data_IF_166933099090
#
_entry.id   IF_166933099090
#
_cell.length_a   1.000
_cell.length_b   1.000
_cell.length_c   1.000
_cell.angle_alpha   90.00
_cell.angle_beta   90.00
_cell.angle_gamma   90.00
#
_symmetry.space_group_name_H-M   'P 1'
#
loop_
_entity.id
_entity.type
_entity.pdbx_description
1 polymer ?
#
# COMPACT_ATOMS: atom_id res chain seq x y z
N UNK A 1 -27.85 -2.45 11.84
CA UNK A 1 -27.66 -1.30 11.97
C UNK A 1 -28.22 -1.51 13.57
N UNK A 2 -27.13 -1.24 14.49
CA UNK A 2 -27.28 -1.05 16.09
C UNK A 2 -28.20 -0.21 16.63
N UNK A 3 -29.39 -0.38 17.50
CA UNK A 3 -29.98 0.70 18.23
C UNK A 3 -29.66 0.81 19.22
N UNK A 4 -29.10 1.84 19.88
CA UNK A 4 -29.43 1.88 21.32
C UNK A 4 -30.46 3.15 21.80
N UNK A 5 -30.48 2.81 23.24
CA UNK A 5 -31.35 3.99 23.74
C UNK A 5 -30.83 4.76 24.17
N UNK A 6 -31.01 5.91 23.27
CA UNK A 6 -30.57 7.59 24.80
C UNK A 6 -31.43 7.08 26.13
N UNK A 7 -30.70 8.89 26.83
CA UNK A 7 -30.89 8.70 28.17
C UNK A 7 -32.67 8.92 28.32
N UNK A 8 -33.45 9.86 27.16
CA UNK A 8 -34.61 10.31 26.93
C UNK A 8 -35.46 9.03 26.46
N UNK A 9 -35.00 7.38 26.38
CA UNK A 9 -35.69 6.52 25.67
C UNK A 9 -36.32 6.96 24.17
N UNK A 10 -35.10 7.78 23.61
CA UNK A 10 -35.21 7.77 22.14
C UNK A 10 -34.61 6.83 21.46
N UNK A 11 -34.83 6.09 20.59
CA UNK A 11 -34.02 5.52 19.73
C UNK A 11 -33.06 6.11 18.89
N UNK A 12 -31.97 5.94 18.73
CA UNK A 12 -30.87 6.38 18.24
C UNK A 12 -29.87 5.02 17.50
N UNK A 13 -29.85 5.35 15.75
CA UNK A 13 -29.44 4.17 15.22
C UNK A 13 -27.89 4.62 15.00
N UNK A 14 -27.05 3.94 15.44
CA UNK A 14 -25.79 3.75 15.32
C UNK A 14 -25.06 3.44 13.79
N UNK A 15 -24.77 4.13 12.70
CA UNK A 15 -24.63 4.20 11.62
C UNK A 15 -23.28 3.70 11.04
N UNK A 16 -22.94 2.46 10.07
CA UNK A 16 -21.76 2.28 9.52
C UNK A 16 -21.18 3.98 8.90
N UNK A 17 -20.04 3.69 8.47
CA UNK A 17 -19.54 4.65 7.99
C UNK A 17 -19.93 5.19 6.58
N UNK A 18 -20.48 3.94 5.76
CA UNK A 18 -21.05 4.62 4.56
C UNK A 18 -22.55 4.79 4.44
N UNK A 19 -23.54 5.01 5.39
CA UNK A 19 -24.67 5.53 5.85
C UNK A 19 -24.53 6.83 6.90
N UNK A 20 -26.18 7.04 6.81
CA UNK A 20 -25.76 8.21 7.56
C UNK A 20 -27.70 9.02 7.62
N UNK A 21 -28.01 9.67 8.59
CA UNK A 21 -29.34 9.74 8.76
C UNK A 21 -29.85 8.87 10.10
N UNK A 22 -31.05 9.43 10.97
CA UNK A 22 -31.71 8.70 12.25
C UNK A 22 -31.97 7.22 12.10
N UNK A 23 -32.20 6.90 10.48
CA UNK A 23 -32.19 5.07 10.48
C UNK A 23 -31.27 5.23 9.79
N UNK A 24 -30.09 5.45 9.20
CA UNK A 24 -28.92 4.81 8.64
C UNK A 24 -29.52 4.97 6.72
N UNK A 25 -30.80 5.44 6.64
CA UNK A 25 -31.36 5.80 5.66
C UNK A 25 -30.54 6.22 4.48
N UNK A 26 -29.56 7.04 4.53
CA UNK A 26 -28.99 8.10 3.28
C UNK A 26 -27.53 7.34 3.16
N UNK A 27 -27.20 6.87 2.15
CA UNK A 27 -26.10 6.72 1.70
C UNK A 27 -24.61 7.38 1.28
N UNK A 28 -23.77 7.46 2.14
CA UNK A 28 -22.66 8.26 2.07
C UNK A 28 -21.93 7.94 0.48
N UNK A 29 -21.95 9.65 0.40
CA UNK A 29 -21.85 9.79 -1.14
C UNK A 29 -19.32 9.34 -1.21
N UNK A 30 -18.71 8.63 -2.09
CA UNK A 30 -17.61 8.39 -1.84
C UNK A 30 -16.98 8.88 -3.78
N UNK A 31 -15.92 8.36 -3.28
CA UNK A 31 -14.77 8.14 -4.30
C UNK A 31 -14.06 6.73 -4.65
N UNK A 32 -14.57 5.73 -5.84
CA UNK A 32 -14.48 4.64 -5.95
C UNK A 32 -13.33 4.53 -7.04
N UNK A 33 -12.21 4.28 -5.86
CA UNK A 33 -10.62 4.56 -6.62
C UNK A 33 -10.10 2.74 -6.96
N UNK A 34 -9.49 2.76 -8.17
CA UNK A 34 -8.95 1.85 -8.71
C UNK A 34 -7.61 1.93 -9.00
N UNK A 35 -6.81 1.81 -8.64
CA UNK A 35 -5.45 1.96 -8.76
C UNK A 35 -4.54 0.77 -9.45
N UNK A 36 -3.64 0.82 -10.14
CA UNK A 36 -2.61 0.04 -10.99
C UNK A 36 -1.68 0.41 -10.55
N UNK A 37 -0.58 -0.07 -10.57
CA UNK A 37 0.96 0.43 -10.35
C UNK A 37 1.93 -0.40 -11.52
N UNK A 38 2.33 0.49 -12.51
CA UNK A 38 3.47 -0.31 -13.22
C UNK A 38 4.83 0.62 -13.17
N UNK A 39 5.67 -0.91 -12.77
CA UNK A 39 6.98 -0.07 -12.30
C UNK A 39 7.96 -0.54 -13.54
N UNK A 40 8.66 1.22 -14.08
CA UNK A 40 9.46 0.68 -15.15
C UNK A 40 11.27 0.50 -14.88
N UNK A 41 11.24 0.86 -13.56
CA UNK A 41 12.73 -0.41 -13.07
C UNK A 41 12.54 -1.50 -11.64
N UNK A 42 13.29 -2.63 -11.99
CA UNK A 42 12.80 -3.70 -10.97
C UNK A 42 13.77 -3.69 -9.93
N UNK A 43 14.05 -2.81 -8.86
CA UNK A 43 14.25 -2.50 -7.97
C UNK A 43 13.49 -3.82 -6.50
N UNK A 44 14.17 -5.28 -6.92
CA UNK A 44 12.92 -5.96 -5.75
C UNK A 44 12.86 -5.64 -4.78
N UNK A 45 14.11 -4.72 -3.62
CA UNK A 45 14.00 -4.58 -2.29
C UNK A 45 13.02 -2.87 -2.36
N UNK A 46 12.23 -2.41 -3.72
CA UNK A 46 11.62 -1.57 -3.13
C UNK A 46 10.38 -1.79 -2.43
N UNK A 47 10.80 -0.84 -1.70
CA UNK A 47 9.08 -0.75 -0.58
C UNK A 47 8.81 0.30 -0.88
N UNK A 48 7.17 0.74 -1.10
CA UNK A 48 6.62 2.02 -1.32
C UNK A 48 5.47 1.81 -0.62
N UNK A 49 5.47 3.15 0.88
CA UNK A 49 4.21 3.55 1.26
C UNK A 49 3.69 4.25 0.38
N UNK A 50 2.73 4.55 0.48
CA UNK A 50 1.42 5.17 -0.83
C UNK A 50 0.35 5.63 0.37
N UNK A 51 0.29 6.66 0.30
CA UNK A 51 -0.65 7.93 1.34
C UNK A 51 -1.86 8.42 -0.26
N UNK A 52 -3.28 8.07 0.62
CA UNK A 52 -3.91 8.47 -0.75
C UNK A 52 -5.27 9.36 0.08
N UNK A 53 -5.06 11.05 -0.51
CA UNK A 53 -5.99 11.57 0.14
C UNK A 53 -6.90 12.43 -0.57
N UNK A 54 -8.35 12.27 -0.17
CA UNK A 54 -9.68 12.94 -0.45
C UNK A 54 -9.53 14.30 -0.20
N UNK A 55 -9.46 15.48 -0.43
CA UNK A 55 -9.09 16.72 -0.26
C UNK A 55 -10.25 17.37 -1.14
N UNK A 56 -10.71 18.77 -0.67
CA UNK A 56 -11.43 19.57 -1.37
C UNK A 56 -10.57 20.84 -1.53
N UNK A 57 -11.61 22.06 -2.34
CA UNK A 57 -10.37 23.43 -2.81
C UNK A 57 -9.85 24.04 -1.57
N UNK A 58 -10.73 23.99 -0.26
CA UNK A 58 -10.25 24.72 1.00
C UNK A 58 -9.03 24.14 1.35
N UNK A 59 -8.10 22.49 0.96
CA UNK A 59 -7.14 22.09 1.69
C UNK A 59 -7.63 21.24 2.50
N UNK A 60 -9.51 20.56 2.95
CA UNK A 60 -9.47 19.96 4.04
C UNK A 60 -9.85 18.41 3.56
N UNK A 61 -8.80 17.95 4.58
CA UNK A 61 -8.92 16.19 4.13
C UNK A 61 -10.29 15.67 4.38
N UNK A 62 -11.13 15.18 3.48
CA UNK A 62 -12.24 14.04 3.89
C UNK A 62 -12.09 13.19 4.20
N UNK A 63 -11.15 12.21 3.71
CA UNK A 63 -10.72 10.72 3.87
C UNK A 63 -9.38 10.62 3.45
N UNK A 64 -8.65 9.34 4.16
CA UNK A 64 -7.05 9.25 3.68
C UNK A 64 -7.51 7.92 3.63
N UNK A 65 -6.52 7.14 3.24
CA UNK A 65 -5.91 5.58 2.94
C UNK A 65 -4.14 5.80 2.70
N UNK A 66 -3.91 3.98 3.36
CA UNK A 66 -2.86 4.35 2.99
C UNK A 66 -2.26 2.43 2.88
N UNK A 67 -1.41 2.21 2.16
CA UNK A 67 -0.92 0.99 1.79
C UNK A 67 0.42 0.94 1.41
N UNK A 68 0.85 -0.11 1.62
CA UNK A 68 2.31 -1.07 1.71
C UNK A 68 1.98 -1.58 -0.22
N UNK A 69 3.03 -0.94 -0.87
CA UNK A 69 3.61 -1.38 -2.38
C UNK A 69 4.54 -2.02 -2.82
N UNK A 70 4.68 -2.71 -2.90
CA UNK A 70 5.68 -4.06 -3.07
C UNK A 70 5.76 -4.24 -4.58
N UNK A 71 6.55 -4.20 -5.14
CA UNK A 71 6.78 -4.49 -6.87
C UNK A 71 6.61 -5.46 -7.46
N UNK A 72 7.65 -6.71 -6.46
CA UNK A 72 7.77 -7.79 -6.96
C UNK A 72 6.52 -8.49 -6.97
N UNK A 73 5.77 -8.14 -5.48
CA UNK A 73 4.45 -9.17 -4.93
C UNK A 73 3.38 -8.64 -5.61
N UNK A 74 3.05 -7.46 -6.18
CA UNK A 74 1.81 -6.69 -6.47
C UNK A 74 2.13 -6.12 -7.97
N UNK A 75 3.31 -6.04 -8.85
CA UNK A 75 3.37 -5.58 -10.03
C UNK A 75 1.81 -5.56 -11.16
N UNK A 76 0.63 -6.90 -10.97
CA UNK A 76 -0.37 -7.04 -11.37
C UNK A 76 -1.35 -7.06 -10.71
N UNK A 77 -1.13 -6.25 -8.92
CA UNK A 77 -2.68 -6.25 -8.28
C UNK A 77 -3.18 -4.70 -8.70
N UNK A 78 -4.66 -4.91 -8.40
CA UNK A 78 -5.17 -3.51 -8.73
C UNK A 78 -5.83 -3.33 -7.14
N UNK A 79 -5.74 -2.21 -6.75
CA UNK A 79 -6.19 -1.64 -5.43
C UNK A 79 -6.84 -0.61 -5.53
N UNK A 80 -8.27 -1.43 -4.54
CA UNK A 80 -9.67 -0.75 -4.73
C UNK A 80 -9.81 -0.24 -3.54
N UNK A 81 -10.07 0.86 -3.28
CA UNK A 81 -9.96 2.29 -2.34
C UNK A 81 -11.08 2.84 -2.25
N UNK A 82 -11.68 2.85 -1.16
CA UNK A 82 -13.36 3.81 -0.92
C UNK A 82 -12.89 4.81 -0.01
N UNK A 83 -12.74 5.96 -1.08
CA UNK A 83 -12.43 7.63 0.16
C UNK A 83 -13.73 7.91 0.41
N UNK A 84 -14.25 8.24 1.37
CA UNK A 84 -15.80 8.66 1.92
C UNK A 84 -16.03 9.94 2.05
N UNK A 85 -16.87 10.91 1.74
CA UNK A 85 -16.91 12.45 1.97
C UNK A 85 -17.04 12.41 3.69
N UNK A 86 -16.47 13.62 4.18
CA UNK A 86 -16.75 13.79 5.59
C UNK A 86 -18.13 14.37 5.89
N UNK A 87 -18.43 15.56 4.74
CA UNK A 87 -19.73 15.90 4.95
C UNK A 87 -20.90 15.05 4.35
N UNK A 88 -21.32 15.07 5.08
CA UNK A 88 -22.84 14.29 4.04
C UNK A 88 -24.35 14.78 4.49
N UNK A 89 -24.35 15.36 3.52
CA UNK A 89 -24.36 15.22 1.66
C UNK A 89 -23.01 16.38 1.54
N UNK A 90 -22.15 15.87 0.10
CA UNK A 90 -21.01 16.42 0.28
C UNK A 90 -21.15 17.76 -0.59
N UNK A 91 -20.30 18.95 -0.66
CA UNK A 91 -20.74 19.97 -0.98
C UNK A 91 -20.51 20.11 -2.58
N UNK A 92 -21.84 20.31 -3.21
CA UNK A 92 -21.31 20.61 -4.47
C UNK A 92 -20.58 21.68 -5.31
N UNK A 93 -20.47 22.42 -4.70
CA UNK A 93 -20.04 23.89 -5.10
C UNK A 93 -18.51 24.16 -4.63
N UNK A 94 -17.90 23.26 -3.90
CA UNK A 94 -16.51 22.71 -4.32
C UNK A 94 -15.61 21.69 -4.68
N UNK A 95 -14.81 21.92 -5.25
CA UNK A 95 -14.18 21.24 -5.85
C UNK A 95 -13.05 19.95 -4.87
N UNK A 96 -13.15 18.99 -5.55
CA UNK A 96 -12.51 17.52 -4.96
C UNK A 96 -11.22 17.17 -5.94
N UNK A 97 -10.08 16.57 -5.09
CA UNK A 97 -9.29 15.95 -5.81
C UNK A 97 -8.91 14.80 -4.70
N UNK A 98 -8.27 13.97 -5.62
CA UNK A 98 -7.36 12.90 -5.07
C UNK A 98 -6.19 13.03 -5.24
N UNK A 99 -5.46 12.74 -4.18
CA UNK A 99 -3.96 12.88 -4.16
C UNK A 99 -3.55 12.05 -3.78
N UNK A 100 -2.34 11.59 -3.93
CA UNK A 100 -1.92 9.73 -4.05
C UNK A 100 0.16 10.10 -4.00
N UNK A 101 0.35 10.40 -2.47
CA UNK A 101 1.52 10.48 -2.10
C UNK A 101 2.73 8.93 -2.19
N UNK A 102 3.78 9.12 -2.61
CA UNK A 102 4.62 8.03 -2.33
C UNK A 102 5.65 8.24 -2.06
N UNK A 103 6.19 7.12 -0.97
CA UNK A 103 7.28 7.02 -0.23
C UNK A 103 8.03 6.18 -0.16
N UNK A 104 9.58 6.13 0.14
CA UNK A 104 10.48 5.21 0.76
C UNK A 104 9.99 4.78 2.04
N UNK A 105 9.69 3.75 1.85
CA UNK A 105 9.15 3.16 3.21
C UNK A 105 10.05 2.79 3.82
N UNK A 106 10.88 2.40 3.94
CA UNK A 106 12.12 1.94 4.70
C UNK A 106 13.03 3.66 5.03
N UNK A 107 13.39 4.77 4.57
CA UNK A 107 13.87 5.99 4.62
C UNK A 107 12.95 6.86 5.09
N UNK A 108 11.41 6.82 4.85
CA UNK A 108 10.07 7.27 5.05
C UNK A 108 10.59 8.56 3.63
N UNK A 109 11.65 8.55 3.14
CA UNK A 109 11.64 9.57 2.14
C UNK A 109 10.52 9.85 1.11
N UNK A 110 10.21 11.25 0.84
CA UNK A 110 9.17 11.48 0.10
C UNK A 110 9.74 11.02 -1.71
N UNK A 111 9.01 10.64 -1.89
CA UNK A 111 9.40 10.13 -3.47
C UNK A 111 8.57 10.95 -4.85
N UNK A 112 7.60 11.15 -5.19
CA UNK A 112 6.34 11.74 -5.90
C UNK A 112 5.16 11.60 -5.23
N UNK A 113 4.18 12.42 -6.13
CA UNK A 113 3.17 12.32 -6.22
C UNK A 113 2.30 12.37 -7.13
N UNK A 114 0.74 11.80 -7.50
CA UNK A 114 -0.27 11.75 -8.39
C UNK A 114 -1.50 12.89 -7.78
N UNK A 115 -1.88 13.55 -8.74
CA UNK A 115 -3.48 14.01 -8.36
C UNK A 115 -4.56 13.57 -9.57
N UNK A 116 -5.74 13.14 -9.15
CA UNK A 116 -6.72 13.08 -9.44
C UNK A 116 -8.04 13.85 -9.46
N UNK A 117 -8.43 14.07 -10.24
CA UNK A 117 -9.40 15.39 -9.97
C UNK A 117 -10.67 14.81 -10.02
N UNK A 118 -11.79 15.42 -9.04
CA UNK A 118 -13.31 14.55 -9.05
C UNK A 118 -13.98 15.31 -9.74
N UNK A 119 -14.67 14.78 -10.64
CA UNK A 119 -14.98 16.30 -12.26
C UNK A 119 -16.19 15.58 -11.85
N UNK A 120 -17.12 14.64 -10.95
CA UNK A 120 -18.61 14.62 -11.39
C UNK A 120 -19.50 14.32 -10.48
N UNK A 121 -19.48 16.05 -9.77
CA UNK A 121 -19.51 16.13 -8.46
C UNK A 121 -21.66 15.42 -7.67
N UNK A 122 -21.96 15.55 -9.22
CA UNK A 122 -23.78 15.29 -9.08
C UNK A 122 -23.93 13.77 -8.63
N UNK A 123 -22.63 12.65 -8.69
CA UNK A 123 -22.86 11.57 -8.92
C UNK A 123 -22.67 11.16 -7.43
N UNK A 124 -23.27 10.22 -6.53
CA UNK A 124 -23.23 9.77 -5.33
C UNK A 124 -21.86 9.20 -5.28
N UNK A 125 -21.49 8.42 -6.23
CA UNK A 125 -20.54 7.75 -6.31
C UNK A 125 -19.67 7.68 -7.96
N UNK A 126 -18.20 8.52 -7.50
CA UNK A 126 -17.38 8.83 -8.67
C UNK A 126 -16.34 7.82 -8.53
N UNK A 127 -16.30 6.83 -9.88
CA UNK A 127 -15.44 5.81 -9.73
C UNK A 127 -14.23 6.63 -10.77
N UNK A 128 -13.28 6.48 -10.19
CA UNK A 128 -11.74 6.73 -10.52
C UNK A 128 -10.97 5.75 -10.62
N UNK A 129 -10.48 5.59 -11.92
CA UNK A 129 -9.41 4.55 -12.45
C UNK A 129 -7.89 5.21 -12.87
N UNK A 130 -6.88 4.66 -12.11
CA UNK A 130 -5.60 5.06 -12.78
C UNK A 130 -4.73 4.42 -12.82
N UNK A 131 -3.89 4.17 -13.95
CA UNK A 131 -2.61 3.14 -14.05
C UNK A 131 -0.94 4.43 -13.52
N UNK A 132 -0.64 4.15 -12.40
CA UNK A 132 0.32 5.23 -11.85
C UNK A 132 2.02 4.68 -12.16
N UNK A 133 2.93 5.54 -12.77
CA UNK A 133 4.05 4.63 -12.86
C UNK A 133 5.08 5.33 -11.97
N UNK A 134 5.44 4.11 -10.78
CA UNK A 134 6.14 4.30 -10.29
C UNK A 134 7.60 4.76 -10.41
N UNK A 135 8.41 5.77 -9.62
CA UNK A 135 9.44 6.67 -10.18
C UNK A 135 10.79 5.97 -9.62
N UNK A 136 11.89 5.98 -10.48
CA UNK A 136 13.09 4.99 -10.39
C UNK A 136 13.55 5.69 -9.20
N UNK A 137 14.40 4.93 -8.04
CA UNK A 137 14.85 5.31 -6.97
C UNK A 137 15.88 6.06 -7.43
N UNK A 138 15.94 7.03 -7.87
CA UNK A 138 17.35 7.60 -8.25
C UNK A 138 17.07 8.96 -7.03
N UNK A 139 18.43 9.20 -6.92
CA UNK A 139 18.72 10.52 -5.62
C UNK A 139 17.71 11.79 -6.09
N UNK A 140 17.24 11.93 -5.49
CA UNK A 140 16.22 12.78 -5.77
C UNK A 140 16.49 13.68 -5.11
N UNK A 141 17.53 14.58 -5.55
CA UNK A 141 18.06 16.16 -4.97
C UNK A 141 17.76 16.87 -5.83
N UNK A 142 16.13 16.79 -5.82
CA UNK A 142 14.88 17.91 -5.75
C UNK A 142 14.10 18.02 -4.80
N UNK A 143 13.98 19.30 -4.25
CA UNK A 143 13.64 19.83 -3.34
C UNK A 143 11.71 20.03 -4.12
N UNK A 144 11.14 18.60 -3.80
CA UNK A 144 9.99 18.98 -4.13
C UNK A 144 8.99 18.95 -3.00
N UNK A 145 9.63 20.21 -2.12
CA UNK A 145 9.02 20.81 -1.31
C UNK A 145 7.73 22.34 -1.63
N UNK A 146 6.90 21.55 -2.20
CA UNK A 146 5.82 22.36 -3.24
C UNK A 146 4.52 21.95 -2.66
N UNK A 147 4.08 20.68 -2.20
CA UNK A 147 2.63 20.68 -1.29
C UNK A 147 2.79 21.22 0.11
N UNK A 148 3.90 20.86 0.98
CA UNK A 148 3.87 21.52 1.89
C UNK A 148 4.97 22.59 2.05
N UNK A 149 5.02 23.50 1.22
CA UNK A 149 5.72 25.33 1.40
C UNK A 149 6.70 24.53 3.11
N UNK A 150 7.99 24.41 3.27
CA UNK A 150 8.27 24.94 4.84
C UNK A 150 7.46 25.51 5.93
N UNK A 151 6.38 25.40 6.09
CA UNK A 151 5.31 25.78 7.46
C UNK A 151 5.37 24.61 8.01
N UNK A 152 6.63 23.76 9.17
CA UNK A 152 6.33 23.87 10.43
C UNK A 152 5.66 25.06 11.11
N UNK A 153 4.13 24.70 10.66
CA UNK A 153 2.99 24.59 11.27
C UNK A 153 3.16 23.46 12.06
N UNK A 154 3.67 23.77 13.48
CA UNK A 154 4.05 22.42 14.63
C UNK A 154 2.36 21.98 14.93
N UNK A 155 1.79 21.02 13.74
CA UNK A 155 0.63 20.62 13.67
C UNK A 155 1.33 19.72 15.16
N UNK A 156 0.80 18.96 15.62
CA UNK A 156 0.86 18.52 17.22
C UNK A 156 0.92 17.37 16.88
N UNK A 157 1.60 16.22 16.02
CA UNK A 157 1.54 15.23 15.71
C UNK A 157 1.72 14.31 16.78
N UNK A 158 0.99 13.07 16.99
CA UNK A 158 0.97 12.18 18.07
C UNK A 158 1.47 10.54 17.18
N UNK A 159 2.93 11.17 16.17
CA UNK A 159 3.45 10.23 15.87
C UNK A 159 4.90 9.62 16.84
N UNK A 160 4.86 8.30 16.84
CA UNK A 160 6.15 7.92 16.86
C UNK A 160 7.26 8.68 16.53
N UNK A 161 8.12 8.79 17.39
CA UNK A 161 9.41 10.08 17.26
C UNK A 161 10.14 9.00 15.20
N UNK A 162 10.00 7.99 15.37
CA UNK A 162 10.92 7.45 13.96
C UNK A 162 9.74 6.80 13.04
N UNK A 163 8.95 8.07 13.06
CA UNK A 163 7.70 7.41 11.74
C UNK A 163 7.38 9.29 11.01
N UNK A 164 7.53 9.22 10.15
CA UNK A 164 7.25 10.49 9.60
C UNK A 164 5.32 11.21 9.62
N UNK A 165 5.10 11.85 9.90
CA UNK A 165 4.04 12.49 10.03
C UNK A 165 3.63 13.63 8.68
N UNK A 166 2.69 12.77 8.16
CA UNK A 166 1.72 13.69 6.56
C UNK A 166 0.94 14.36 6.72
N UNK A 167 0.40 14.47 7.59
CA UNK A 167 -0.91 15.41 7.86
C UNK A 167 -1.74 15.16 9.50
N UNK A 168 -2.23 15.96 9.61
CA UNK A 168 -3.28 16.26 10.86
C UNK A 168 -4.55 16.34 10.52
N UNK A 169 -5.65 15.20 10.62
CA UNK A 169 -7.19 15.25 10.41
C UNK A 169 -7.81 15.33 12.00
N UNK A 170 -8.76 16.23 12.42
CA UNK A 170 -9.42 16.14 13.12
C UNK A 170 -8.60 15.82 14.59
N UNK A 171 -7.21 16.55 14.78
CA UNK A 171 -6.49 16.02 15.83
C UNK A 171 -6.21 14.52 16.11
N UNK A 172 -6.18 14.06 15.17
CA UNK A 172 -5.41 12.60 14.44
C UNK A 172 -4.54 12.95 13.37
N UNK A 173 -3.33 12.53 14.23
CA UNK A 173 -2.26 12.47 12.94
C UNK A 173 -2.26 11.17 12.01
N UNK A 174 -1.79 11.51 10.90
CA UNK A 174 -1.92 10.45 9.41
C UNK A 174 -0.22 10.29 9.72
N UNK A 175 0.12 9.14 9.98
CA UNK A 175 1.59 8.65 10.48
C UNK A 175 2.09 7.54 9.38
N UNK A 176 3.01 7.54 8.73
CA UNK A 176 3.69 7.09 8.07
C UNK A 176 4.53 5.74 8.44
N UNK A 177 4.18 4.50 9.45
CA UNK A 177 5.42 4.33 9.33
C UNK A 177 6.59 3.65 9.07
N UNK A 178 7.81 3.38 9.23
CA UNK A 178 8.88 2.84 9.30
C UNK A 178 8.53 0.63 9.24
N UNK A 179 9.19 0.40 8.67
CA UNK A 179 9.18 -1.69 9.35
C UNK A 179 9.30 -1.53 10.31
N UNK A 180 10.05 -1.32 11.35
CA UNK A 180 9.95 -1.64 12.53
C UNK A 180 8.66 -1.14 13.45
N UNK A 181 7.70 -0.38 12.94
CA UNK A 181 6.36 0.32 13.53
C UNK A 181 5.59 -0.12 13.18
N UNK A 182 4.21 -0.52 13.71
CA UNK A 182 2.83 -0.52 13.24
C UNK A 182 1.52 0.44 13.93
N UNK A 183 0.86 0.26 13.75
CA UNK A 183 -0.24 1.30 14.05
C UNK A 183 -0.80 2.79 13.41
N UNK A 184 -2.24 2.94 13.76
CA UNK A 184 -2.09 4.51 12.96
C UNK A 184 -1.34 5.59 13.42
N UNK A 185 -0.61 5.52 14.72
CA UNK A 185 0.52 6.35 15.02
C UNK A 185 2.16 5.74 15.24
N UNK A 186 2.08 4.82 15.02
CA UNK A 186 3.60 4.11 14.82
C UNK A 186 3.97 3.38 16.37
N UNK A 187 3.09 3.54 17.24
CA UNK A 187 3.59 3.18 18.37
C UNK A 187 3.38 1.97 18.87
N UNK A 188 3.17 0.58 18.29
CA UNK A 188 3.40 -0.74 18.45
C UNK A 188 4.42 -1.14 17.58
N UNK A 189 5.23 -1.96 17.74
CA UNK A 189 6.48 -2.80 17.47
C UNK A 189 6.10 -3.90 16.09
N UNK A 190 6.77 -4.08 15.15
CA UNK A 190 6.81 -4.85 13.99
C UNK A 190 6.48 -6.05 14.25
N UNK A 191 5.91 -7.11 14.29
CA UNK A 191 5.56 -8.80 14.07
C UNK A 191 7.09 -8.84 12.87
N UNK A 192 7.80 -8.74 12.56
CA UNK A 192 8.66 -8.99 12.05
C UNK A 192 10.41 -8.77 12.52
N UNK A 193 10.64 -10.12 13.58
CA UNK A 193 11.69 -10.63 14.76
C UNK A 193 13.16 -10.83 13.96
N UNK A 194 14.29 -10.63 14.30
CA UNK A 194 15.13 -11.63 14.02
C UNK A 194 15.29 -13.32 13.38
N UNK A 195 15.09 -13.14 12.11
CA UNK A 195 14.90 -14.80 11.29
C UNK A 195 12.97 -14.78 10.83
N UNK A 196 12.72 -13.43 10.81
CA UNK A 196 11.02 -13.58 10.54
C UNK A 196 11.23 -14.19 8.77
N UNK A 197 12.56 -13.65 8.25
CA UNK A 197 13.05 -14.29 6.62
C UNK A 197 13.94 -14.83 7.36
N UNK A 198 14.01 -16.51 6.50
CA UNK A 198 15.54 -17.40 6.51
C UNK A 198 16.41 -16.67 6.06
N UNK A 199 17.59 -17.50 6.02
CA UNK A 199 18.79 -16.55 5.56
C UNK A 199 19.61 -15.13 6.00
N UNK A 200 19.00 -14.72 7.09
CA UNK A 200 19.29 -13.18 7.52
C UNK A 200 19.66 -11.63 6.51
N UNK A 201 19.50 -12.30 5.07
CA UNK A 201 19.54 -10.57 4.23
C UNK A 201 18.69 -10.55 3.87
N UNK A 202 17.09 -11.01 3.75
CA UNK A 202 15.73 -11.19 3.30
C UNK A 202 15.40 -9.64 4.19
N UNK A 203 13.99 -9.04 3.71
CA UNK A 203 13.57 -7.46 3.99
C UNK A 203 12.69 -8.22 4.64
N UNK A 204 12.05 -8.06 5.72
CA UNK A 204 10.75 -8.34 6.15
C UNK A 204 9.61 -7.09 6.07
N UNK A 205 8.40 -7.56 5.99
CA UNK A 205 7.64 -6.07 5.95
C UNK A 205 6.34 -6.50 6.40
N UNK A 206 5.72 -6.11 7.71
CA UNK A 206 4.77 -6.11 8.13
C UNK A 206 3.37 -5.74 7.24
N UNK A 207 2.52 -6.85 7.26
CA UNK A 207 1.33 -5.89 6.15
C UNK A 207 0.49 -4.88 7.23
N UNK A 208 -0.21 -4.11 5.82
CA UNK A 208 -0.61 -3.06 6.73
C UNK A 208 -2.03 -3.56 7.40
N UNK A 209 -2.06 -2.63 8.53
CA UNK A 209 -2.72 -3.05 9.75
C UNK A 209 -4.43 -3.07 9.39
N UNK A 210 -4.80 -2.92 8.13
CA UNK A 210 -5.89 -2.98 8.14
C UNK A 210 -6.29 -4.41 7.27
N UNK A 211 -5.55 -4.73 6.94
CA UNK A 211 -5.63 -6.16 5.73
C UNK A 211 -5.07 -7.30 6.66
N UNK A 212 -4.07 -7.26 8.28
CA UNK A 212 -4.07 -8.39 8.51
C UNK A 212 -2.81 -7.33 9.61
N UNK A 213 -2.67 -7.96 11.16
CA UNK A 213 -2.31 -7.39 12.04
C UNK A 213 -1.38 -8.71 12.19
N UNK A 214 -1.31 -9.41 11.81
CA UNK A 214 -0.25 -10.19 12.19
C UNK A 214 0.33 -11.14 11.50
N UNK A 215 0.32 -10.67 9.83
CA UNK A 215 1.20 -11.34 9.11
C UNK A 215 2.13 -10.43 8.22
N UNK A 216 3.11 -10.97 7.60
CA UNK A 216 4.46 -10.02 7.19
C UNK A 216 4.70 -10.79 5.82
N UNK A 217 5.18 -9.96 5.38
CA UNK A 217 5.72 -10.53 3.83
C UNK A 217 7.21 -10.58 3.68
N UNK A 218 7.91 -11.30 3.08
CA UNK A 218 9.29 -11.87 2.89
C UNK A 218 10.02 -11.09 1.70
N UNK A 219 10.53 -10.11 1.43
CA UNK A 219 11.30 -9.52 0.14
C UNK A 219 12.63 -10.24 0.00
N UNK A 220 12.97 -10.88 -0.65
CA UNK A 220 14.03 -11.77 -1.02
C UNK A 220 15.27 -11.27 -1.70
N UNK A 221 16.72 -11.42 -1.04
CA UNK A 221 17.78 -10.86 -2.01
C UNK A 221 17.75 -11.62 -3.26
N UNK A 222 18.84 -11.17 -4.28
CA UNK A 222 18.68 -12.06 -5.53
C UNK A 222 19.25 -13.46 -5.11
N UNK A 223 19.07 -14.66 -5.36
CA UNK A 223 19.59 -15.90 -5.21
C UNK A 223 18.78 -16.45 -4.25
N UNK A 224 17.78 -16.02 -3.73
CA UNK A 224 16.65 -16.84 -2.56
C UNK A 224 15.45 -16.54 -3.13
N UNK A 225 14.41 -17.25 -2.85
CA UNK A 225 13.28 -17.60 -2.94
C UNK A 225 12.18 -18.66 -1.82
N UNK A 226 10.99 -18.16 -2.07
CA UNK A 226 9.67 -18.79 -1.07
C UNK A 226 9.56 -17.58 -0.25
N UNK A 227 8.37 -18.26 0.63
CA UNK A 227 7.31 -17.17 1.47
C UNK A 227 8.55 -16.95 2.69
N UNK A 228 9.36 -17.10 3.10
CA UNK A 228 10.53 -16.62 3.70
C UNK A 228 11.90 -16.51 3.57
N UNK A 229 12.15 -16.32 2.35
CA UNK A 229 13.55 -16.80 1.74
C UNK A 229 14.22 -18.19 1.97
N UNK A 230 13.79 -19.35 2.25
CA UNK A 230 13.88 -20.45 2.39
C UNK A 230 15.05 -20.71 1.31
N UNK A 231 14.30 -20.95 0.24
CA UNK A 231 15.20 -21.35 -1.13
C UNK A 231 16.21 -20.97 -1.56
N UNK A 232 17.48 -21.64 -2.44
CA UNK A 232 18.56 -21.08 -2.68
C UNK A 232 17.91 -21.06 -4.16
N UNK A 233 18.19 -20.31 -4.93
CA UNK A 233 18.19 -19.99 -6.11
C UNK A 233 19.08 -20.51 -6.79
N UNK A 234 19.20 -21.13 -8.13
CA UNK A 234 20.14 -21.93 -9.33
C UNK A 234 20.08 -20.86 -10.36
N UNK A 235 21.43 -20.34 -9.94
CA UNK A 235 21.76 -19.01 -10.85
C UNK A 235 22.31 -19.67 -12.59
N UNK A 236 22.11 -19.47 -13.50
CA UNK A 236 22.68 -20.12 -14.97
C UNK A 236 22.31 -18.84 -15.26
N UNK A 237 23.94 -18.60 -15.57
CA UNK A 237 24.86 -17.06 -16.62
C UNK A 237 25.44 -18.13 -17.74
N UNK A 238 24.67 -17.41 -18.83
CA UNK A 238 24.80 -17.83 -20.38
C UNK A 238 25.93 -16.64 -20.75
N UNK A 239 26.92 -16.53 -20.97
CA UNK A 239 28.06 -15.72 -21.46
C UNK A 239 27.98 -16.27 -23.34
N UNK A 240 27.98 -15.07 -23.76
CA UNK A 240 28.81 -14.93 -25.29
C UNK A 240 29.86 -14.44 -25.11
N UNK A 241 30.73 -15.78 -26.06
CA UNK A 241 32.11 -14.65 -26.54
C UNK A 241 32.08 -14.98 -28.00
N UNK A 242 32.68 -14.20 -28.73
CA UNK A 242 32.61 -14.49 -30.12
C UNK A 242 31.43 -14.37 -31.21
N UNK A 243 30.57 -13.77 -30.83
CA UNK A 243 29.19 -14.53 -31.42
C UNK A 243 28.57 -12.97 -32.00
N UNK A 244 28.58 -12.83 -33.39
CA UNK A 244 27.13 -11.84 -33.62
C UNK A 244 25.86 -12.03 -33.31
N UNK A 245 25.91 -11.01 -31.98
CA UNK A 245 24.77 -10.95 -31.62
C UNK A 245 23.22 -11.03 -32.15
N UNK A 246 22.16 -12.36 -31.77
CA UNK A 246 21.45 -13.49 -32.49
C UNK A 246 20.64 -12.61 -32.27
N UNK A 247 19.46 -12.15 -33.17
CA UNK A 247 18.12 -11.54 -32.90
C UNK A 247 17.25 -11.97 -31.58
N UNK A 248 17.07 -13.51 -31.57
CA UNK A 248 16.66 -13.88 -30.76
C UNK A 248 17.58 -15.20 -30.12
N UNK A 249 17.22 -15.27 -28.54
CA UNK A 249 17.85 -16.70 -28.17
C UNK A 249 16.56 -17.19 -27.42
N UNK A 250 16.67 -18.71 -27.22
CA UNK A 250 15.27 -19.63 -27.16
C UNK A 250 16.10 -20.25 -26.03
N UNK A 251 15.53 -20.40 -24.36
CA UNK A 251 15.94 -21.32 -23.63
C UNK A 251 14.80 -22.04 -22.98
N UNK A 252 15.01 -23.68 -23.25
CA UNK A 252 14.03 -24.28 -23.35
C UNK A 252 14.89 -25.61 -21.51
N UNK A 253 14.40 -24.85 -20.34
CA UNK A 253 14.37 -25.63 -18.92
C UNK A 253 13.47 -26.55 -18.71
N UNK A 254 13.92 -28.01 -18.84
CA UNK A 254 13.66 -29.29 -18.53
C UNK A 254 13.31 -29.31 -17.11
N UNK A 255 13.07 -29.80 -16.07
CA UNK A 255 13.08 -29.93 -14.92
C UNK A 255 12.50 -31.55 -14.78
N UNK A 256 13.83 -32.02 -13.75
CA UNK A 256 13.49 -33.66 -13.73
C UNK A 256 13.34 -33.67 -12.16
N UNK A 257 11.87 -34.46 -12.12
CA UNK A 257 12.18 -34.63 -10.59
C UNK A 257 12.24 -36.16 -10.71
N UNK A 258 13.30 -36.01 -9.82
CA UNK A 258 13.81 -37.61 -9.22
C UNK A 258 12.57 -38.28 -7.94
N UNK A 259 11.82 -38.88 -8.72
CA UNK A 259 11.00 -39.40 -8.00
C UNK A 259 11.90 -40.58 -7.33
N UNK A 260 12.34 -40.62 -5.88
CA UNK A 260 13.12 -41.90 -5.11
C UNK A 260 12.39 -43.20 -5.81
N UNK A 261 12.93 -44.04 -6.50
CA UNK A 261 12.39 -45.40 -6.76
C UNK A 261 12.29 -45.99 -5.57
N UNK A 262 11.97 -46.19 -4.38
CA UNK A 262 12.12 -47.26 -3.29
C UNK A 262 10.36 -47.54 -2.34
N UNK A 263 9.58 -47.83 -3.60
CA UNK A 263 8.40 -48.45 -3.57
C UNK A 263 7.98 -49.16 -4.26
N UNK A 264 8.44 -50.13 -4.73
CA UNK A 264 7.83 -51.86 -5.33
C UNK A 264 7.76 -52.48 -4.53
N UNK A 265 6.42 -52.36 -4.05
CA UNK A 265 6.20 -53.98 -3.43
C UNK A 265 5.59 -54.92 -4.55
N UNK A 266 6.15 -55.70 -4.04
CA UNK A 266 5.22 -57.40 -4.92
C UNK A 266 4.44 -57.67 -4.71
N UNK A 267 3.30 -57.67 -5.65
CA UNK A 267 2.22 -58.24 -5.45
C UNK A 267 2.01 -59.68 -5.32
N UNK A 268 1.77 -60.67 -3.97
CA UNK A 268 2.03 -62.01 -4.03
C UNK A 268 0.38 -62.42 -5.03
N UNK A 269 0.84 -63.37 -5.72
CA UNK A 269 -0.06 -64.26 -6.15
C UNK A 269 -1.41 -64.62 -5.75
#
# INVERSE_FOLDING_TARGET
IFIYYGINESEQCLCPPSYYGDRCQYQNQRVSLTLRFRNENIDKLAIFGIVITLVDSTGFIHSHEQLTYIPIHACNNKFNIYLLNRDRPKDVTKKYTVYIDAYDKINLAYLTSWTLPVTFLFMPVNHLRAQLITPERQDCHISCDTRYPEQHIKHKCTCSRDSLCVATVNNRSICLCSLAKRSPRCLISSICHKNSCMNDDGLCVPHDAQVSFFDFISVCQDGFSGSRCENKDVRIDILFSDVSTPQAILLHFITIQNYDATVLNPIPI
#
